data_IF_479491210207
#
_entry.id   IF_479491210207
#
_cell.length_a   1.000
_cell.length_b   1.000
_cell.length_c   1.000
_cell.angle_alpha   90.00
_cell.angle_beta   90.00
_cell.angle_gamma   90.00
#
_symmetry.space_group_name_H-M   'P 1'
#
loop_
_entity.id
_entity.type
_entity.pdbx_description
1 polymer ?
#
# COMPACT_ATOMS: atom_id res chain seq x y z
N UNK A 1 23.39 -14.54 -54.11
CA UNK A 1 24.42 -13.94 -53.66
C UNK A 1 24.57 -15.53 -52.81
N UNK A 2 25.92 -16.36 -53.94
CA UNK A 2 25.72 -17.71 -52.95
C UNK A 2 26.90 -18.09 -51.77
N UNK A 3 26.25 -18.67 -51.30
CA UNK A 3 26.74 -19.04 -50.28
C UNK A 3 28.50 -19.87 -49.89
N UNK A 4 28.65 -19.93 -50.76
CA UNK A 4 30.08 -20.33 -51.20
C UNK A 4 31.64 -18.82 -50.44
N UNK A 5 30.64 -17.85 -50.46
CA UNK A 5 31.65 -16.80 -50.31
C UNK A 5 31.40 -16.28 -48.82
N UNK A 6 30.28 -16.94 -48.00
CA UNK A 6 30.07 -16.55 -46.81
C UNK A 6 31.22 -17.53 -45.76
N UNK A 7 31.08 -18.85 -46.28
CA UNK A 7 32.21 -19.90 -45.68
C UNK A 7 33.25 -19.31 -45.25
N UNK A 8 34.22 -18.50 -46.32
CA UNK A 8 35.49 -17.82 -46.47
C UNK A 8 35.89 -16.80 -45.10
N UNK A 9 34.54 -16.23 -44.56
CA UNK A 9 35.14 -15.27 -43.88
C UNK A 9 34.98 -15.57 -42.47
N UNK A 10 34.53 -16.77 -41.85
CA UNK A 10 34.06 -17.15 -40.27
C UNK A 10 35.27 -18.28 -40.51
N UNK A 11 36.30 -17.50 -39.88
CA UNK A 11 37.02 -18.31 -39.61
C UNK A 11 37.41 -19.07 -38.03
N UNK A 12 37.72 -20.19 -37.75
CA UNK A 12 37.65 -21.40 -37.21
C UNK A 12 37.32 -20.68 -35.84
N UNK A 13 38.89 -19.70 -35.33
CA UNK A 13 38.94 -19.76 -34.03
C UNK A 13 37.68 -18.42 -33.63
N UNK A 14 37.17 -17.54 -34.64
CA UNK A 14 36.23 -16.34 -34.19
C UNK A 14 35.24 -17.49 -33.99
N UNK A 15 34.50 -18.27 -34.27
CA UNK A 15 33.33 -19.07 -34.16
C UNK A 15 33.18 -19.62 -32.80
N UNK A 16 34.81 -20.60 -32.39
CA UNK A 16 35.00 -20.69 -31.20
C UNK A 16 34.90 -19.73 -30.26
N UNK A 17 35.45 -18.70 -30.22
CA UNK A 17 35.65 -17.54 -29.16
C UNK A 17 33.85 -17.03 -29.02
N UNK A 18 33.30 -16.87 -30.54
CA UNK A 18 32.04 -16.51 -30.08
C UNK A 18 31.23 -17.51 -28.93
N UNK A 19 31.59 -18.69 -29.70
CA UNK A 19 30.87 -19.70 -29.18
C UNK A 19 31.02 -19.68 -27.40
N UNK A 20 32.44 -19.74 -27.13
CA UNK A 20 32.78 -19.28 -25.68
C UNK A 20 32.25 -18.52 -24.74
N UNK A 21 32.00 -17.25 -25.39
CA UNK A 21 31.65 -16.21 -25.01
C UNK A 21 29.88 -15.67 -24.50
N UNK A 22 29.43 -16.65 -25.53
CA UNK A 22 28.33 -16.62 -25.68
C UNK A 22 27.86 -18.13 -24.25
N UNK A 23 28.54 -19.10 -23.86
CA UNK A 23 28.45 -20.04 -22.89
C UNK A 23 28.91 -19.50 -21.92
N UNK A 24 29.73 -18.76 -21.68
CA UNK A 24 30.01 -18.02 -20.35
C UNK A 24 29.56 -16.87 -20.31
N UNK A 25 28.38 -16.20 -21.20
CA UNK A 25 27.45 -15.17 -20.81
C UNK A 25 26.07 -15.86 -20.31
N UNK A 26 25.64 -17.30 -20.57
CA UNK A 26 24.83 -17.71 -20.41
C UNK A 26 24.90 -18.53 -19.28
N UNK A 27 26.22 -19.27 -18.86
CA UNK A 27 26.59 -19.80 -17.42
C UNK A 27 26.46 -18.47 -16.03
N UNK A 28 27.01 -17.36 -16.67
CA UNK A 28 26.89 -16.11 -15.56
C UNK A 28 24.90 -15.91 -15.43
N UNK A 29 24.44 -15.77 -16.46
CA UNK A 29 23.15 -15.52 -16.49
C UNK A 29 22.27 -16.66 -16.35
N UNK A 30 22.56 -17.80 -15.90
CA UNK A 30 22.45 -18.71 -15.38
C UNK A 30 22.38 -18.96 -13.44
N UNK A 31 23.55 -18.41 -13.44
CA UNK A 31 24.16 -18.48 -11.73
C UNK A 31 23.54 -17.89 -11.57
N UNK A 32 23.10 -16.49 -12.20
CA UNK A 32 22.44 -14.99 -11.72
C UNK A 32 21.06 -15.63 -11.13
N UNK A 33 20.68 -16.31 -12.12
CA UNK A 33 18.74 -16.72 -11.80
C UNK A 33 19.21 -17.75 -10.40
N UNK A 34 19.65 -18.81 -10.15
CA UNK A 34 20.00 -19.99 -9.47
C UNK A 34 20.17 -19.56 -8.24
N UNK A 35 21.24 -18.21 -8.06
CA UNK A 35 22.16 -18.66 -6.99
C UNK A 35 21.55 -17.49 -5.97
N UNK A 36 20.99 -17.86 -4.86
CA UNK A 36 20.18 -17.31 -3.69
C UNK A 36 21.28 -16.46 -3.23
N UNK A 37 22.54 -16.42 -3.36
CA UNK A 37 23.35 -15.32 -2.96
C UNK A 37 22.93 -13.51 -3.63
N UNK A 38 22.59 -14.00 -4.66
CA UNK A 38 21.65 -12.65 -5.45
C UNK A 38 20.60 -12.18 -5.27
N UNK A 39 19.45 -12.87 -4.06
CA UNK A 39 18.45 -13.18 -4.13
C UNK A 39 18.37 -11.13 -3.22
N UNK A 40 19.25 -10.39 -2.36
CA UNK A 40 19.35 -9.39 -1.89
C UNK A 40 19.11 -8.11 -3.28
N UNK A 41 20.24 -8.52 -4.25
CA UNK A 41 20.45 -7.65 -5.12
C UNK A 41 19.10 -7.74 -5.90
N UNK A 42 18.62 -9.06 -6.38
CA UNK A 42 17.22 -8.73 -6.99
C UNK A 42 16.37 -8.30 -5.80
N UNK A 43 16.20 -8.04 -5.16
CA UNK A 43 15.11 -7.22 -3.97
C UNK A 43 15.35 -6.11 -4.04
N UNK A 44 16.34 -5.50 -4.29
CA UNK A 44 16.72 -4.32 -4.36
C UNK A 44 16.48 -3.71 -5.90
N UNK A 45 16.62 -4.42 -6.77
CA UNK A 45 16.27 -3.70 -8.19
C UNK A 45 14.45 -3.80 -8.34
N UNK A 46 14.12 -5.01 -7.48
CA UNK A 46 12.45 -5.13 -7.96
C UNK A 46 11.96 -4.35 -7.10
N UNK A 47 12.15 -3.53 -6.07
CA UNK A 47 11.60 -2.48 -5.48
C UNK A 47 12.24 -1.42 -5.86
N UNK A 48 12.74 -0.95 -6.73
CA UNK A 48 13.27 0.04 -7.71
C UNK A 48 12.37 0.55 -8.57
N UNK A 49 11.74 1.42 -8.58
CA UNK A 49 11.20 2.43 -9.61
C UNK A 49 11.81 3.59 -10.13
N UNK A 50 11.54 3.90 -11.72
CA UNK A 50 12.15 5.51 -11.71
C UNK A 50 11.02 6.50 -11.14
N UNK A 51 10.04 6.34 -10.52
CA UNK A 51 9.33 7.21 -10.18
C UNK A 51 10.21 7.84 -8.81
N UNK A 52 11.31 6.65 -7.79
CA UNK A 52 11.38 6.77 -6.89
C UNK A 52 13.13 7.09 -6.91
N UNK A 53 13.68 7.87 -8.44
CA UNK A 53 14.53 8.73 -8.98
C UNK A 53 13.71 9.83 -9.34
N UNK A 54 12.75 9.81 -9.52
CA UNK A 54 11.74 11.74 -10.13
C UNK A 54 11.04 11.72 -8.64
N UNK A 55 11.50 11.39 -7.43
CA UNK A 55 10.62 12.09 -6.16
C UNK A 55 12.06 12.38 -5.29
N UNK A 56 13.30 11.43 -5.57
CA UNK A 56 14.73 11.80 -4.90
C UNK A 56 15.09 13.17 -5.78
N UNK A 57 15.17 13.44 -7.10
CA UNK A 57 15.48 14.65 -7.86
C UNK A 57 14.75 15.45 -7.32
N UNK A 58 12.77 15.43 -6.67
CA UNK A 58 12.60 16.90 -6.94
C UNK A 58 12.83 16.91 -5.26
N UNK A 59 12.58 16.18 -4.46
CA UNK A 59 13.41 16.58 -3.37
C UNK A 59 14.23 16.97 -2.60
N UNK A 60 14.91 17.01 -3.55
CA UNK A 60 16.84 17.53 -3.88
C UNK A 60 16.70 18.84 -4.54
N UNK A 61 15.96 19.22 -5.20
CA UNK A 61 15.75 20.45 -6.22
C UNK A 61 15.03 21.79 -4.70
N UNK A 62 15.10 21.12 -3.15
CA UNK A 62 14.86 22.13 -2.09
C UNK A 62 13.62 22.41 -2.29
N UNK A 63 12.77 22.34 -3.93
CA UNK A 63 11.22 22.86 -3.94
C UNK A 63 10.16 22.04 -2.59
N UNK A 64 9.94 22.19 -1.64
CA UNK A 64 9.11 21.43 -0.86
C UNK A 64 7.42 22.17 -1.28
N UNK A 65 6.80 21.79 -2.03
CA UNK A 65 4.94 22.03 -1.93
C UNK A 65 4.21 21.41 -1.12
N UNK A 66 4.52 21.34 -0.27
CA UNK A 66 3.43 21.21 0.76
C UNK A 66 1.44 20.86 0.00
N UNK A 67 0.89 19.95 0.36
CA UNK A 67 0.02 20.01 -0.31
C UNK A 67 -1.33 20.24 0.89
N UNK A 68 -1.70 21.53 1.55
CA UNK A 68 -2.30 22.06 2.49
C UNK A 68 -3.76 21.81 2.62
N UNK A 69 -4.12 21.11 1.54
CA UNK A 69 -5.79 20.57 1.77
C UNK A 69 -5.93 19.56 2.20
N UNK A 70 -4.06 18.20 2.80
CA UNK A 70 -4.39 17.18 3.50
C UNK A 70 -3.91 17.55 4.52
N UNK A 71 -4.45 17.82 6.03
CA UNK A 71 -3.48 17.38 6.91
C UNK A 71 -3.21 15.76 8.03
N UNK A 72 -2.20 15.56 8.03
CA UNK A 72 -2.36 14.34 8.70
C UNK A 72 -2.01 14.63 10.29
N UNK A 73 -3.02 14.25 11.18
CA UNK A 73 -2.55 14.09 12.46
C UNK A 73 -2.33 12.79 13.10
N UNK A 74 -0.70 13.01 14.04
CA UNK A 74 -0.56 11.97 14.24
C UNK A 74 -0.93 11.38 15.45
N UNK A 75 -1.30 9.99 15.94
CA UNK A 75 -1.94 9.89 17.22
C UNK A 75 -1.47 8.74 17.84
N UNK A 76 -0.11 8.40 17.65
CA UNK A 76 0.28 7.55 17.69
C UNK A 76 1.12 7.22 19.32
N UNK A 77 1.26 8.13 20.09
CA UNK A 77 1.13 8.56 21.40
C UNK A 77 0.31 8.18 21.87
N UNK A 78 -1.54 8.25 21.48
CA UNK A 78 -2.21 8.77 22.18
C UNK A 78 -3.05 7.22 22.72
N UNK A 79 -2.54 6.56 23.44
CA UNK A 79 -3.07 5.36 24.45
C UNK A 79 -4.89 5.62 25.00
N UNK A 80 -5.37 6.78 25.31
CA UNK A 80 -6.32 7.06 26.15
C UNK A 80 -7.00 7.24 25.34
N UNK A 81 -8.36 6.77 25.18
CA UNK A 81 -9.81 6.95 24.34
C UNK A 81 -10.06 8.32 24.61
N UNK A 82 -10.70 8.76 26.13
CA UNK A 82 -10.59 10.13 25.83
C UNK A 82 -10.22 11.20 25.03
N UNK A 83 -8.57 11.21 25.39
CA UNK A 83 -7.90 12.08 24.44
C UNK A 83 -7.92 11.81 23.41
N UNK A 84 -7.35 10.65 22.67
CA UNK A 84 -8.60 10.25 21.47
C UNK A 84 -9.59 11.14 20.85
N UNK A 85 -10.82 10.42 21.28
CA UNK A 85 -12.21 11.10 21.49
C UNK A 85 -12.27 12.55 21.77
N UNK A 86 -10.93 13.51 22.42
CA UNK A 86 -10.90 15.27 22.51
C UNK A 86 -10.46 15.18 21.02
N UNK A 87 -9.48 14.90 20.73
CA UNK A 87 -8.85 15.29 19.51
C UNK A 87 -9.84 15.03 18.21
N UNK A 88 -10.47 14.03 18.41
CA UNK A 88 -11.37 13.68 17.62
C UNK A 88 -12.26 14.94 17.05
N UNK A 89 -12.76 16.06 18.61
CA UNK A 89 -13.54 16.63 18.58
C UNK A 89 -13.14 18.37 18.16
N UNK A 90 -11.94 17.87 18.36
CA UNK A 90 -10.70 19.13 18.50
C UNK A 90 -10.86 19.57 17.01
N UNK A 91 -10.51 18.49 16.07
CA UNK A 91 -10.36 19.01 14.64
C UNK A 91 -11.86 18.69 13.81
N UNK A 92 -13.17 18.23 14.47
CA UNK A 92 -14.11 18.29 13.49
C UNK A 92 -14.70 19.38 13.74
N UNK A 93 -14.00 20.44 14.94
CA UNK A 93 -14.69 21.76 15.21
C UNK A 93 -13.64 22.55 14.26
N UNK A 94 -12.84 22.18 13.47
CA UNK A 94 -11.91 22.70 12.46
C UNK A 94 -12.90 22.81 11.16
N UNK A 95 -14.50 22.08 11.07
CA UNK A 95 -14.96 21.42 9.71
C UNK A 95 -14.57 20.86 8.84
N UNK A 96 -13.82 19.94 8.76
CA UNK A 96 -13.34 19.66 7.63
C UNK A 96 -13.75 19.19 6.19
N UNK A 97 -13.12 18.92 5.21
CA UNK A 97 -14.48 18.97 3.55
C UNK A 97 -14.69 16.90 4.22
N UNK A 98 -13.49 16.47 4.99
CA UNK A 98 -13.89 14.68 4.45
C UNK A 98 -12.94 14.76 6.27
N UNK A 99 -13.55 13.96 6.53
CA UNK A 99 -13.27 13.65 8.19
C UNK A 99 -12.32 12.05 8.07
N UNK A 100 -11.37 12.07 8.16
CA UNK A 100 -11.08 10.44 7.86
C UNK A 100 -10.33 9.89 9.19
N UNK A 101 -10.66 8.53 10.05
CA UNK A 101 -10.37 7.89 10.98
C UNK A 101 -9.61 6.72 10.69
N UNK A 102 -8.08 6.31 10.23
CA UNK A 102 -7.13 5.32 10.47
C UNK A 102 -7.14 4.69 11.17
N UNK A 103 -8.17 4.37 12.37
CA UNK A 103 -7.55 3.78 13.56
C UNK A 103 -9.01 2.37 13.77
N UNK A 104 -8.66 1.35 14.00
CA UNK A 104 -9.46 0.08 14.38
C UNK A 104 -9.59 -0.08 15.76
N UNK A 105 -10.41 0.20 16.83
CA UNK A 105 -10.81 -0.16 18.18
C UNK A 105 -11.81 -1.44 18.06
N UNK A 106 -11.31 -2.69 17.71
CA UNK A 106 -11.91 -3.65 17.59
C UNK A 106 -12.71 -4.10 19.00
N UNK A 107 -12.62 -3.73 19.77
CA UNK A 107 -13.14 -4.35 21.07
C UNK A 107 -13.43 -2.55 22.22
N UNK A 108 -14.38 -2.78 22.93
CA UNK A 108 -14.41 -1.57 23.35
C UNK A 108 -13.44 -1.83 25.04
N UNK A 109 -13.79 -1.00 25.24
CA UNK A 109 -12.41 -0.70 26.71
C UNK A 109 -13.15 -1.20 27.81
N UNK A 110 -13.00 -1.49 28.79
CA UNK A 110 -13.45 -2.05 30.07
C UNK A 110 -14.05 -0.78 30.89
N UNK A 111 -13.56 0.41 30.68
CA UNK A 111 -13.94 1.58 31.08
C UNK A 111 -15.06 1.98 30.05
N UNK A 112 -16.16 1.94 30.59
CA UNK A 112 -17.51 2.48 29.59
C UNK A 112 -17.40 3.78 29.28
N UNK A 113 -17.60 4.47 30.01
CA UNK A 113 -16.79 6.16 29.78
C UNK A 113 -16.38 6.47 28.84
N UNK A 114 -14.79 5.44 28.45
CA UNK A 114 -14.09 6.07 27.79
C UNK A 114 -14.29 5.21 26.44
N UNK A 115 -15.56 4.42 26.47
CA UNK A 115 -16.43 4.23 25.17
C UNK A 115 -17.19 5.19 24.60
N UNK A 116 -18.27 5.91 25.67
CA UNK A 116 -19.35 6.72 25.39
C UNK A 116 -18.67 7.24 24.73
N UNK A 117 -17.36 8.24 25.50
CA UNK A 117 -16.41 9.44 25.25
C UNK A 117 -16.06 9.22 23.67
N UNK A 118 -15.54 8.38 23.04
CA UNK A 118 -15.42 8.30 21.65
C UNK A 118 -16.34 7.69 20.68
N UNK A 119 -17.46 6.83 21.49
CA UNK A 119 -18.22 6.96 20.28
C UNK A 119 -19.46 8.27 20.42
N UNK A 120 -19.58 9.13 21.13
CA UNK A 120 -19.97 10.51 21.02
C UNK A 120 -19.17 11.27 19.86
N UNK A 121 -17.72 11.49 20.33
CA UNK A 121 -17.06 11.88 19.32
C UNK A 121 -17.18 11.81 18.16
N UNK A 122 -17.11 10.32 17.72
CA UNK A 122 -17.35 9.44 16.56
C UNK A 122 -18.96 10.58 15.77
N UNK A 123 -19.87 10.02 16.66
CA UNK A 123 -21.25 10.75 15.59
C UNK A 123 -21.22 11.70 15.40
N UNK A 124 -20.48 12.61 15.87
CA UNK A 124 -20.17 14.21 15.55
C UNK A 124 -19.52 14.87 14.43
N UNK A 125 -18.90 13.72 13.45
CA UNK A 125 -18.99 13.75 12.56
C UNK A 125 -19.54 13.91 11.40
N UNK A 126 -19.77 14.93 10.32
CA UNK A 126 -20.64 15.24 9.54
C UNK A 126 -20.10 14.23 8.21
N UNK A 127 -19.26 14.18 8.20
CA UNK A 127 -18.33 13.68 6.49
C UNK A 127 -17.24 12.69 7.02
N UNK A 128 -18.13 11.65 7.30
CA UNK A 128 -16.24 10.53 7.98
C UNK A 128 -16.20 9.55 7.34
N UNK A 129 -14.82 9.06 6.95
CA UNK A 129 -14.46 7.60 6.49
C UNK A 129 -13.38 6.95 7.31
N UNK A 130 -14.49 6.00 8.54
CA UNK A 130 -13.73 5.26 9.53
C UNK A 130 -13.20 3.61 8.63
N UNK A 131 -11.83 3.67 9.15
CA UNK A 131 -11.07 2.76 8.39
C UNK A 131 -11.73 1.25 8.87
N UNK A 132 -11.44 0.08 8.22
CA UNK A 132 -11.64 -1.33 8.48
C UNK A 132 -10.67 -2.13 7.44
N UNK A 133 -10.32 -3.33 8.19
CA UNK A 133 -9.19 -4.13 7.11
C UNK A 133 -10.16 -5.27 7.38
N UNK A 134 -10.25 -5.94 6.19
CA UNK A 134 -10.58 -7.07 5.11
C UNK A 134 -9.32 -8.21 5.27
N UNK A 135 -10.16 -9.23 5.88
CA UNK A 135 -9.45 -10.23 6.15
C UNK A 135 -10.41 -11.71 5.51
N UNK A 136 -9.22 -12.49 5.73
CA UNK A 136 -9.41 -13.86 5.18
C UNK A 136 -9.74 -14.06 3.44
N UNK A 137 -8.69 -13.14 2.95
CA UNK A 137 -8.69 -13.29 1.29
C UNK A 137 -8.69 -14.92 0.80
N UNK A 138 -9.91 -15.38 0.19
CA UNK A 138 -10.48 -16.38 -0.98
C UNK A 138 -9.70 -16.28 -2.21
N UNK A 139 -8.30 -16.92 -2.54
CA UNK A 139 -8.14 -17.07 -3.80
C UNK A 139 -8.93 -17.44 -5.02
N UNK A 140 -9.51 -18.13 -4.32
CA UNK A 140 -10.75 -19.05 -5.63
C UNK A 140 -12.01 -18.61 -6.18
N UNK A 141 -12.11 -17.19 -5.32
CA UNK A 141 -14.03 -16.00 -5.72
C UNK A 141 -13.25 -15.34 -5.67
N UNK A 142 -11.70 -14.79 -6.04
CA UNK A 142 -11.29 -13.40 -5.54
C UNK A 142 -12.20 -12.78 -4.68
N UNK A 143 -12.39 -12.73 -3.23
CA UNK A 143 -13.03 -12.06 -2.45
C UNK A 143 -12.33 -12.16 -1.26
N UNK A 144 -12.90 -11.26 -0.03
CA UNK A 144 -12.60 -11.55 1.19
C UNK A 144 -13.76 -12.40 1.92
N UNK A 145 -13.65 -12.69 2.78
CA UNK A 145 -14.78 -13.49 3.51
C UNK A 145 -14.96 -13.11 5.08
N UNK A 146 -14.44 -11.88 5.41
CA UNK A 146 -15.10 -11.16 6.61
C UNK A 146 -13.95 -9.29 6.43
N UNK A 147 -14.41 -9.11 7.48
CA UNK A 147 -13.56 -7.30 7.89
C UNK A 147 -13.74 -7.57 9.43
N UNK A 148 -12.59 -7.37 9.78
CA UNK A 148 -11.89 -6.34 11.25
C UNK A 148 -12.63 -4.23 11.29
N UNK A 149 -13.76 -4.33 12.10
CA UNK A 149 -13.91 -3.31 12.35
C UNK A 149 -13.71 -2.75 13.75
N UNK A 150 -14.24 -1.17 14.00
CA UNK A 150 -14.24 -0.91 14.76
C UNK A 150 -15.91 -1.42 15.70
N UNK A 151 -15.47 -1.35 17.48
CA UNK A 151 -16.45 -1.92 18.15
C UNK A 151 -18.05 -1.30 17.81
N UNK A 152 -17.80 0.31 17.57
CA UNK A 152 -19.39 1.04 17.02
C UNK A 152 -19.46 0.67 15.66
N UNK A 153 -19.48 -0.70 15.18
CA UNK A 153 -20.24 -0.57 14.46
C UNK A 153 -21.43 -0.85 14.15
N UNK A 154 -22.54 -0.23 12.77
CA UNK A 154 -24.27 -0.11 13.06
C UNK A 154 -24.32 1.24 13.58
N UNK A 155 -23.42 2.02 13.62
CA UNK A 155 -23.41 3.47 13.84
C UNK A 155 -23.75 4.18 12.44
N UNK A 156 -23.57 3.99 11.03
CA UNK A 156 -23.75 4.11 9.94
C UNK A 156 -24.56 5.46 9.65
N UNK A 157 -25.52 5.42 10.59
CA UNK A 157 -26.40 6.48 10.51
C UNK A 157 -25.80 7.95 11.22
N UNK A 158 -24.93 7.70 11.73
CA UNK A 158 -24.20 9.03 11.96
C UNK A 158 -23.33 9.40 10.95
N UNK A 159 -23.59 9.40 10.30
CA UNK A 159 -23.19 10.33 8.49
C UNK A 159 -21.57 9.93 8.46
N UNK A 160 -20.96 8.67 9.01
CA UNK A 160 -19.61 8.14 8.22
C UNK A 160 -19.95 7.18 7.16
N UNK A 161 -19.14 6.56 6.52
CA UNK A 161 -19.01 5.59 5.91
C UNK A 161 -17.71 4.25 6.42
N UNK A 162 -18.01 2.99 6.09
CA UNK A 162 -16.55 2.49 6.31
C UNK A 162 -15.47 1.98 4.72
N UNK A 163 -14.17 2.37 4.60
CA UNK A 163 -13.17 1.87 3.87
C UNK A 163 -12.24 1.04 4.31
N UNK A 164 -11.73 0.34 3.56
CA UNK A 164 -10.95 -0.72 4.29
C UNK A 164 -9.19 -0.08 3.53
N UNK A 165 -8.46 -0.26 4.69
CA UNK A 165 -7.20 0.30 4.74
C UNK A 165 -6.05 -0.56 4.39
N UNK A 166 -6.45 -2.08 3.48
CA UNK A 166 -5.82 -2.95 3.47
C UNK A 166 -4.39 -2.73 2.13
N UNK A 167 -3.55 -2.85 2.36
CA UNK A 167 -2.06 -2.27 1.64
C UNK A 167 -2.30 -3.84 0.61
N UNK A 168 -2.11 -3.65 -0.25
CA UNK A 168 -1.55 -4.94 -1.03
C UNK A 168 0.33 -4.85 -1.28
N UNK A 169 0.60 -5.27 -0.07
CA UNK A 169 1.98 -6.27 -0.37
C UNK A 169 2.43 -6.87 -1.19
N UNK A 170 2.56 -6.59 -2.40
CA UNK A 170 2.99 -7.72 -3.15
C UNK A 170 4.52 -8.27 -3.01
N UNK A 171 5.16 -9.12 -3.75
CA UNK A 171 6.06 -10.35 -3.35
C UNK A 171 6.71 -9.92 -3.10
N UNK A 172 6.97 -8.38 -2.86
CA UNK A 172 8.58 -7.39 -2.95
C UNK A 172 8.48 -6.62 -1.58
N UNK A 173 9.72 -6.33 -1.18
CA UNK A 173 9.77 -5.67 -0.38
C UNK A 173 9.16 -4.10 -0.12
N UNK A 174 8.63 -3.91 0.83
CA UNK A 174 8.17 -2.58 1.73
C UNK A 174 7.61 -1.30 1.02
N UNK A 175 7.94 -1.32 -0.56
CA UNK A 175 7.58 -0.11 -1.11
C UNK A 175 6.17 -0.05 -1.27
N UNK A 176 5.18 0.57 -0.92
CA UNK A 176 3.62 -0.05 -1.65
C UNK A 176 3.50 1.25 -2.52
N UNK A 177 3.32 0.84 -4.09
CA UNK A 177 3.12 1.36 -4.76
C UNK A 177 1.47 1.79 -5.66
N UNK A 178 1.25 0.88 -4.99
CA UNK A 178 -0.53 0.55 -5.67
C UNK A 178 -1.62 0.20 -4.75
N UNK A 179 -2.88 0.55 -4.39
CA UNK A 179 -3.82 0.15 -3.86
C UNK A 179 -5.29 0.06 -4.61
N UNK A 180 -6.06 -0.89 -4.20
CA UNK A 180 -6.82 -1.44 -4.78
C UNK A 180 -7.91 -0.21 -4.24
N UNK A 181 -8.87 0.30 -5.31
CA UNK A 181 -9.61 1.38 -5.52
C UNK A 181 -11.22 0.78 -4.44
N UNK A 182 -11.31 -0.84 -5.16
CA UNK A 182 -12.48 -1.88 -4.16
C UNK A 182 -12.16 -3.49 -4.63
N UNK A 183 -12.89 -3.57 -3.78
CA UNK A 183 -12.17 -5.07 -3.45
C UNK A 183 -13.86 -5.55 -3.01
N UNK A 184 -13.70 -6.91 -3.19
CA UNK A 184 -15.37 -7.93 -2.75
C UNK A 184 -15.00 -8.44 -2.13
N UNK A 185 -16.26 -8.38 -0.86
CA UNK A 185 -16.46 -8.79 0.40
C UNK A 185 -18.23 -9.43 0.52
N UNK A 186 -17.75 -10.92 0.54
CA UNK A 186 -18.95 -11.41 1.15
C UNK A 186 -20.04 -11.08 -0.07
N UNK A 187 -19.80 -11.05 -1.38
CA UNK A 187 -20.35 -10.34 -2.64
C UNK A 187 -21.19 -9.28 -2.71
N UNK A 188 -20.41 -8.40 -1.98
CA UNK A 188 -20.50 -7.19 -1.89
C UNK A 188 -19.36 -6.22 -2.60
N UNK A 189 -19.28 -4.85 -3.17
CA UNK A 189 -17.99 -4.14 -3.64
C UNK A 189 -17.98 -3.61 -2.24
N UNK A 190 -16.86 -3.35 -1.82
CA UNK A 190 -16.55 -2.75 -0.75
C UNK A 190 -15.26 -1.52 -1.07
N UNK A 191 -15.09 -0.16 -1.19
CA UNK A 191 -14.28 0.45 -0.98
C UNK A 191 -13.32 0.51 -0.36
N UNK A 192 -11.78 1.70 -0.83
CA UNK A 192 -10.85 1.95 -0.34
C UNK A 192 -10.97 3.45 1.10
N UNK A 193 -10.28 3.22 1.94
CA UNK A 193 -10.18 4.28 2.49
C UNK A 193 -9.80 5.53 1.94
N UNK A 194 -8.94 6.19 1.12
CA UNK A 194 -8.62 6.86 0.11
C UNK A 194 -9.64 7.40 -0.67
N UNK A 195 -10.21 6.02 -1.05
CA UNK A 195 -11.40 6.26 -2.51
C UNK A 195 -12.23 6.90 -2.07
N UNK A 196 -12.93 6.38 -0.88
CA UNK A 196 -14.07 7.18 0.25
C UNK A 196 -13.99 8.73 0.39
N UNK A 197 -12.50 8.82 0.78
CA UNK A 197 -11.89 10.61 0.94
C UNK A 197 -11.92 11.55 0.11
N UNK A 198 -12.43 11.12 -1.25
CA UNK A 198 -12.40 12.13 -2.10
C UNK A 198 -13.51 12.52 -2.29
#
# INVERSE_FOLDING_TARGET
>A
MSFRKLAGWVNVDHLIVTLLVLFLGWLLAFASINLTVFNPVKKAFADFSMTDIFYEIQNSSGVKEFNNDIVLVDMTELYDRRKIAQSIRDIASCQPKVFVIDLIFERPSYDEEENECLINAVSEIKNGVVSCKLINYDSKNDAFRGARRSFFEGMEDAGFSWGFSNVISGEGYGCIRKYSQNEHLMGTTVYSLPYLAV
#
